data_IF_963504582013
#
_entry.id   IF_963504582013
#
_cell.length_a   1.000
_cell.length_b   1.000
_cell.length_c   1.000
_cell.angle_alpha   90.00
_cell.angle_beta   90.00
_cell.angle_gamma   90.00
#
_symmetry.space_group_name_H-M   'P 1'
#
loop_
_entity.id
_entity.type
_entity.pdbx_description
1 polymer ?
#
# COMPACT_ATOMS: atom_id res chain seq x y z
N UNK A 1 7.77 -56.29 -6.98
CA UNK A 1 7.94 -55.29 -7.76
C UNK A 1 9.35 -54.34 -6.51
N UNK A 2 10.22 -53.85 -7.35
CA UNK A 2 11.25 -53.64 -6.87
C UNK A 2 10.88 -52.26 -5.44
N UNK A 3 12.27 -52.51 -4.25
CA UNK A 3 11.79 -52.17 -3.17
C UNK A 3 12.26 -50.23 -3.46
N UNK A 4 12.87 -50.01 -4.59
CA UNK A 4 13.38 -48.26 -4.92
C UNK A 4 11.73 -47.50 -5.34
N UNK A 5 11.09 -47.83 -5.81
CA UNK A 5 9.81 -47.85 -6.61
C UNK A 5 9.10 -47.10 -5.75
N UNK A 6 8.35 -47.55 -4.60
CA UNK A 6 7.80 -46.70 -4.15
C UNK A 6 8.48 -45.33 -2.90
N UNK A 7 9.72 -45.38 -3.10
CA UNK A 7 10.30 -44.58 -2.50
C UNK A 7 10.43 -42.87 -3.36
N UNK A 8 10.57 -43.98 -4.73
CA UNK A 8 11.02 -42.44 -5.90
C UNK A 8 9.42 -41.86 -5.86
N UNK A 9 8.23 -42.49 -5.91
CA UNK A 9 7.20 -42.13 -6.34
C UNK A 9 6.89 -40.94 -5.44
N UNK A 10 7.29 -41.42 -4.08
CA UNK A 10 6.58 -40.35 -2.69
C UNK A 10 7.94 -38.83 -2.89
N UNK A 11 9.08 -39.53 -2.91
CA UNK A 11 9.48 -38.48 -3.55
C UNK A 11 9.07 -37.36 -4.33
N UNK A 12 8.84 -37.48 -5.51
CA UNK A 12 8.10 -37.04 -6.59
C UNK A 12 7.34 -36.23 -6.59
N UNK A 13 6.21 -37.03 -5.39
CA UNK A 13 4.39 -36.28 -5.31
C UNK A 13 5.37 -35.03 -4.47
N UNK A 14 6.69 -35.49 -2.94
CA UNK A 14 6.65 -34.12 -2.42
C UNK A 14 7.19 -33.00 -2.75
N UNK A 15 8.50 -33.06 -3.62
CA UNK A 15 8.99 -32.34 -4.63
C UNK A 15 8.28 -31.45 -5.25
N UNK A 16 7.11 -31.81 -5.80
CA UNK A 16 6.34 -31.61 -6.88
C UNK A 16 5.47 -30.73 -5.88
N UNK A 17 4.54 -31.25 -4.74
CA UNK A 17 3.71 -29.84 -3.58
C UNK A 17 4.84 -29.35 -2.96
N UNK A 18 6.33 -29.25 -2.98
CA UNK A 18 6.94 -27.87 -2.73
C UNK A 18 6.68 -27.27 -3.49
N UNK A 19 7.20 -27.49 -4.45
CA UNK A 19 7.25 -26.44 -5.95
C UNK A 19 6.40 -26.08 -6.22
N UNK A 20 5.10 -26.38 -6.36
CA UNK A 20 3.37 -25.83 -5.91
C UNK A 20 3.45 -24.61 -4.69
N UNK A 21 3.59 -25.08 -4.21
CA UNK A 21 3.31 -24.26 -2.42
C UNK A 21 4.42 -23.34 -2.38
N UNK A 22 5.86 -23.28 -3.14
CA UNK A 22 6.78 -22.33 -3.04
C UNK A 22 6.00 -21.32 -4.01
N UNK A 23 5.90 -21.79 -5.18
CA UNK A 23 5.04 -20.81 -6.09
C UNK A 23 3.65 -20.12 -5.84
N UNK A 24 2.58 -20.27 -5.05
CA UNK A 24 1.52 -19.75 -4.98
C UNK A 24 1.99 -18.82 -3.52
N UNK A 25 2.94 -19.46 -2.67
CA UNK A 25 3.39 -18.18 -1.80
C UNK A 25 4.38 -17.44 -1.74
N UNK A 26 5.16 -17.50 -3.06
CA UNK A 26 6.07 -16.43 -3.36
C UNK A 26 5.22 -15.58 -4.06
N UNK A 27 3.44 -15.34 -4.02
CA UNK A 27 3.24 -14.17 -4.71
C UNK A 27 2.01 -13.54 -2.91
N UNK A 28 2.44 -13.96 -2.05
CA UNK A 28 2.03 -14.16 -0.60
C UNK A 28 2.24 -12.40 0.21
N UNK A 29 3.90 -12.63 -0.05
CA UNK A 29 4.75 -11.42 0.25
C UNK A 29 4.27 -10.15 -0.78
N UNK A 30 3.60 -10.16 -1.77
CA UNK A 30 2.72 -8.88 -2.49
C UNK A 30 2.00 -8.45 -1.78
N UNK A 31 0.76 -9.28 -0.76
CA UNK A 31 0.14 -8.10 -0.82
C UNK A 31 0.26 -6.84 0.85
N UNK A 32 0.90 -7.42 1.39
CA UNK A 32 1.87 -6.81 2.00
C UNK A 32 2.40 -5.21 1.48
N UNK A 33 3.05 -5.46 0.40
CA UNK A 33 3.78 -3.90 -0.56
C UNK A 33 2.18 -3.68 -1.02
N UNK A 34 1.47 -4.52 -1.40
CA UNK A 34 0.16 -3.29 -1.97
C UNK A 34 -0.89 -2.77 -1.01
N UNK A 35 -0.97 -3.38 0.41
CA UNK A 35 -1.48 -2.80 1.85
C UNK A 35 -0.87 -1.13 1.65
N UNK A 36 0.42 -1.47 1.79
CA UNK A 36 1.14 -0.48 2.63
C UNK A 36 1.65 0.88 1.04
N UNK A 37 1.15 0.20 0.00
CA UNK A 37 1.24 1.15 -1.00
C UNK A 37 -0.15 1.66 -1.08
N UNK A 38 -1.93 1.25 -0.37
CA UNK A 38 -2.69 1.71 -0.61
C UNK A 38 -3.01 2.59 0.55
N UNK A 39 -2.71 2.10 2.29
CA UNK A 39 -2.10 3.38 3.09
C UNK A 39 -1.16 5.24 2.96
N UNK A 40 -0.24 4.73 1.84
CA UNK A 40 0.68 5.94 1.25
C UNK A 40 -0.54 6.66 0.49
N UNK A 41 -1.22 5.96 -0.68
CA UNK A 41 -1.91 6.97 -1.56
C UNK A 41 -3.09 7.49 -0.97
N UNK A 42 -3.48 7.25 0.07
CA UNK A 42 -5.04 7.01 1.18
C UNK A 42 -4.28 8.42 2.05
N UNK A 43 -2.72 8.36 2.62
CA UNK A 43 -2.51 9.67 3.34
C UNK A 43 -2.28 10.58 2.75
N UNK A 44 -2.02 10.61 1.36
CA UNK A 44 -1.16 11.91 0.30
C UNK A 44 -2.20 12.07 -0.31
N UNK A 45 -3.59 11.79 -0.59
CA UNK A 45 -4.81 11.83 -0.99
C UNK A 45 -5.52 12.83 0.31
N UNK A 46 -5.39 12.67 1.15
CA UNK A 46 -5.74 13.41 2.52
C UNK A 46 -5.35 14.35 2.53
N UNK A 47 -3.65 14.08 2.60
CA UNK A 47 -2.84 15.63 2.92
C UNK A 47 -3.28 16.77 1.59
N UNK A 48 -3.55 16.09 0.03
CA UNK A 48 -3.80 16.81 -0.78
C UNK A 48 -5.27 17.65 -0.32
N UNK A 49 -6.19 17.19 -0.09
CA UNK A 49 -7.55 17.59 0.03
C UNK A 49 -7.53 18.36 0.76
N UNK A 50 -6.65 18.33 2.09
CA UNK A 50 -6.59 19.20 3.06
C UNK A 50 -5.72 21.02 2.74
N UNK A 51 -4.82 20.64 2.13
CA UNK A 51 -3.95 21.79 1.17
C UNK A 51 -4.53 22.22 0.18
N UNK A 52 -5.37 21.68 -1.12
CA UNK A 52 -6.36 22.07 -1.61
C UNK A 52 -7.43 23.38 -1.23
N UNK A 53 -7.99 22.90 -0.03
CA UNK A 53 -9.17 23.55 0.81
C UNK A 53 -8.00 24.45 1.80
N UNK A 54 -7.13 24.50 2.38
CA UNK A 54 -6.35 25.53 2.70
C UNK A 54 -6.05 26.58 1.70
N UNK A 55 -5.50 26.15 0.53
CA UNK A 55 -5.01 27.27 -0.33
C UNK A 55 -6.19 28.05 -1.03
N UNK A 56 -7.64 27.54 -1.21
CA UNK A 56 -8.55 28.13 -1.47
C UNK A 56 -9.23 29.22 -0.43
N UNK A 57 -8.95 28.73 0.57
CA UNK A 57 -9.45 29.84 1.66
C UNK A 57 -8.17 31.03 1.77
N UNK A 58 -6.71 30.61 1.23
CA UNK A 58 -5.80 31.57 1.30
C UNK A 58 -6.54 32.86 0.30
N UNK A 59 -6.58 32.31 -1.16
CA UNK A 59 -7.11 32.82 -2.17
C UNK A 59 -8.30 33.94 -2.17
N UNK A 60 -9.13 33.35 -1.57
CA UNK A 60 -10.28 33.81 -0.95
C UNK A 60 -9.86 35.07 -0.10
N UNK A 61 -9.69 35.00 0.85
CA UNK A 61 -8.63 35.48 2.04
C UNK A 61 -7.86 36.54 1.59
N UNK A 62 -7.01 36.63 0.54
CA UNK A 62 -6.09 37.79 -0.44
C UNK A 62 -7.20 38.68 -1.34
N UNK A 63 -8.32 37.85 -2.26
CA UNK A 63 -9.46 38.46 -2.64
C UNK A 63 -10.08 39.53 -1.85
N UNK A 64 -10.36 39.01 -1.16
CA UNK A 64 -11.36 39.65 -0.06
C UNK A 64 -10.86 40.72 0.46
N UNK A 65 -9.35 41.14 0.49
CA UNK A 65 -8.67 41.89 0.96
C UNK A 65 -8.77 42.51 2.51
N UNK A 66 -9.07 41.12 2.91
CA UNK A 66 -8.58 40.82 4.53
C UNK A 66 -7.04 40.89 5.11
N UNK A 67 -6.95 42.17 6.23
CA UNK A 67 -5.58 42.40 6.48
C UNK A 67 -5.01 41.06 7.56
N UNK A 68 -3.63 40.93 7.02
CA UNK A 68 -3.36 39.68 7.91
C UNK A 68 -3.63 39.83 9.68
N UNK A 69 -3.46 38.47 9.94
CA UNK A 69 -3.16 37.32 9.35
C UNK A 69 -3.55 36.08 8.57
N UNK A 70 -2.49 35.38 7.63
CA UNK A 70 -3.74 34.85 6.97
C UNK A 70 -4.22 33.64 7.74
N UNK A 71 -5.08 32.83 6.78
CA UNK A 71 -6.20 31.93 7.87
C UNK A 71 -5.10 31.05 8.19
N UNK A 72 -5.04 29.96 9.82
CA UNK A 72 -4.44 29.35 10.15
C UNK A 72 -4.11 28.01 9.47
N UNK A 73 -3.20 27.10 9.30
CA UNK A 73 -2.77 25.67 8.83
C UNK A 73 -3.58 24.51 9.21
N UNK A 74 -4.19 24.02 8.35
CA UNK A 74 -4.73 22.91 9.11
C UNK A 74 -4.30 22.00 9.57
N UNK A 75 -4.40 21.33 10.41
CA UNK A 75 -3.90 20.14 11.63
C UNK A 75 -3.68 18.86 10.80
N UNK A 76 -2.47 18.22 10.80
CA UNK A 76 -3.04 16.86 9.86
C UNK A 76 -1.99 16.82 8.76
N UNK A 77 -1.37 18.09 8.38
CA UNK A 77 -0.65 17.92 7.19
C UNK A 77 0.97 17.38 7.27
N UNK A 78 1.31 17.25 8.61
CA UNK A 78 2.55 16.87 8.65
C UNK A 78 2.56 15.28 9.65
#
# INVERSE_FOLDING_TARGET
MPEWLPTIIIAAIAASGAWFTARVTGRTGSYGRIRDLESRVDLVERRNQILWNYNRQLIDHIYQGTPPPPPAMPNGII
#
